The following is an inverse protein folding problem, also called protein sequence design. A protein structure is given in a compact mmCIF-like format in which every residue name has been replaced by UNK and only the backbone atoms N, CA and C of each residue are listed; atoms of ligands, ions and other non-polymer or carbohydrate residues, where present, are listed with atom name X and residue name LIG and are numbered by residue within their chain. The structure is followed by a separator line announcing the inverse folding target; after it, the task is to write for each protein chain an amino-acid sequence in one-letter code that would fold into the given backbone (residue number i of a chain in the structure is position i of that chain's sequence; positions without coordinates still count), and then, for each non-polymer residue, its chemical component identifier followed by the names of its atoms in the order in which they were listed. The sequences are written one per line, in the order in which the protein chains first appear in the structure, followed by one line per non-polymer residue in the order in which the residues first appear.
data_IF_451755119173
#
_entry.id   IF_451755119173
#
_cell.length_a   1.000
_cell.length_b   1.000
_cell.length_c   1.000
_cell.angle_alpha   90.00
_cell.angle_beta   90.00
_cell.angle_gamma   90.00
#
_symmetry.space_group_name_H-M   'P 1'
#
loop_
_entity.id
_entity.type
_entity.pdbx_description
1 polymer ?
#
# COMPACT_ATOMS: atom_id res chain seq x y z
N UNK A 1 5.07 14.26 28.46
CA UNK A 1 5.27 14.32 26.90
C UNK A 1 5.76 15.62 26.43
N UNK A 2 6.77 15.42 25.35
CA UNK A 2 6.90 16.94 24.59
C UNK A 2 6.64 16.57 23.32
N UNK A 3 6.29 17.72 22.80
CA UNK A 3 6.44 17.72 21.07
C UNK A 3 7.33 18.62 20.79
N UNK A 4 7.80 18.53 19.55
CA UNK A 4 8.69 19.09 18.45
C UNK A 4 8.11 19.25 17.60
N UNK A 5 8.27 21.07 16.43
CA UNK A 5 7.75 21.30 15.12
C UNK A 5 8.80 21.44 14.52
N UNK A 6 8.67 20.61 13.17
CA UNK A 6 10.19 20.83 11.88
C UNK A 6 9.24 21.40 11.12
N UNK A 7 9.85 22.37 10.36
CA UNK A 7 9.59 23.19 8.98
C UNK A 7 10.68 22.54 8.39
N UNK A 8 9.82 22.43 6.94
CA UNK A 8 10.77 22.07 5.89
C UNK A 8 11.99 23.65 5.69
N UNK A 9 13.33 23.09 5.13
CA UNK A 9 14.25 24.13 4.83
C UNK A 9 14.17 24.90 3.62
N UNK A 10 14.49 25.76 3.30
CA UNK A 10 14.37 26.03 2.15
C UNK A 10 14.62 25.75 0.90
N UNK A 11 15.39 24.59 0.67
CA UNK A 11 15.67 24.07 -0.25
C UNK A 11 15.24 22.49 -0.43
N UNK A 12 14.36 21.89 0.57
CA UNK A 12 14.05 20.56 0.66
C UNK A 12 12.95 20.57 -0.64
N UNK A 13 13.15 19.67 -1.17
CA UNK A 13 12.56 19.16 -2.59
C UNK A 13 11.57 17.90 -1.96
N UNK A 14 11.13 18.34 -0.79
CA UNK A 14 9.88 16.98 -0.34
C UNK A 14 8.39 17.00 -0.49
N UNK A 15 7.45 16.45 -0.42
CA UNK A 15 5.95 17.41 -0.36
C UNK A 15 5.92 17.55 1.28
N UNK A 16 6.76 17.25 2.18
CA UNK A 16 6.67 17.84 3.63
C UNK A 16 6.49 19.22 3.87
N UNK A 17 5.15 19.47 4.48
CA UNK A 17 5.12 21.06 4.99
C UNK A 17 5.72 21.18 6.32
N UNK A 18 5.45 20.44 7.51
CA UNK A 18 5.89 20.03 8.54
C UNK A 18 6.21 18.73 9.25
N UNK A 19 6.97 18.78 9.99
CA UNK A 19 6.83 17.54 11.09
C UNK A 19 6.92 17.27 12.03
N UNK A 20 6.04 17.28 12.83
CA UNK A 20 5.61 17.12 14.19
C UNK A 20 6.46 15.94 14.74
N UNK A 21 7.13 16.00 16.13
CA UNK A 21 7.55 14.76 16.66
C UNK A 21 7.20 14.94 18.14
N UNK A 22 6.59 13.72 18.23
CA UNK A 22 5.85 13.54 19.90
C UNK A 22 6.53 12.46 20.73
N UNK A 23 7.61 12.87 21.66
CA UNK A 23 7.56 12.18 22.99
C UNK A 23 7.33 12.07 23.35
N UNK A 24 6.85 10.55 23.61
CA UNK A 24 5.85 9.67 24.72
C UNK A 24 6.57 9.49 25.68
N UNK A 25 6.25 9.02 27.02
CA UNK A 25 6.81 8.58 28.14
C UNK A 25 7.64 7.29 27.86
N UNK A 26 7.34 6.44 26.89
CA UNK A 26 7.77 5.39 26.79
C UNK A 26 8.88 5.12 26.01
N UNK A 27 9.61 6.90 25.74
CA UNK A 27 10.66 6.62 25.11
C UNK A 27 10.61 6.31 23.30
N UNK A 28 9.51 6.11 23.00
CA UNK A 28 8.86 5.93 21.43
C UNK A 28 8.46 7.50 21.04
N UNK A 29 9.31 8.12 20.20
CA UNK A 29 8.91 9.33 19.50
C UNK A 29 7.62 8.48 18.56
N UNK A 30 6.75 9.21 17.65
CA UNK A 30 5.62 9.06 16.92
C UNK A 30 6.15 10.40 16.16
N UNK A 31 6.33 10.35 14.69
CA UNK A 31 6.42 11.23 13.93
C UNK A 31 5.32 11.28 12.87
N UNK A 32 4.56 12.75 12.62
CA UNK A 32 3.52 13.08 11.90
C UNK A 32 4.12 14.04 10.87
N UNK A 33 4.39 13.46 9.36
CA UNK A 33 4.41 14.37 8.55
C UNK A 33 3.06 15.03 7.92
N UNK A 34 2.82 16.22 7.69
CA UNK A 34 2.40 16.86 7.15
C UNK A 34 2.60 16.83 5.27
N UNK A 35 2.04 16.57 4.54
CA UNK A 35 2.00 16.52 3.14
C UNK A 35 1.38 16.99 2.45
N UNK A 36 1.83 18.37 1.85
CA UNK A 36 0.82 19.24 0.78
C UNK A 36 0.64 18.49 -0.28
N UNK A 37 0.96 17.05 -0.69
CA UNK A 37 0.60 16.00 -1.35
C UNK A 37 1.27 14.73 -1.33
N UNK A 38 0.88 13.61 -1.70
CA UNK A 38 1.08 12.10 -1.67
C UNK A 38 1.96 11.72 -3.12
N UNK A 39 3.00 11.30 -3.00
CA UNK A 39 3.84 10.67 -4.49
C UNK A 39 2.59 9.54 -4.74
N UNK A 40 2.40 9.98 -6.00
CA UNK A 40 1.34 8.57 -6.79
C UNK A 40 0.08 9.00 -6.63
N UNK A 41 -0.01 10.01 -6.37
CA UNK A 41 -1.51 10.35 -6.41
C UNK A 41 -1.52 11.66 -6.53
N UNK A 42 -2.39 11.94 -8.10
CA UNK A 42 -2.41 13.54 -8.62
C UNK A 42 -4.15 13.15 -9.37
N UNK A 43 -4.36 14.44 -9.00
CA UNK A 43 -6.39 14.96 -9.58
C UNK A 43 -6.97 14.00 -9.03
N UNK A 44 -7.92 13.52 -9.87
CA UNK A 44 -8.87 12.39 -9.39
C UNK A 44 -8.49 11.38 -8.29
N UNK A 45 -7.47 10.38 -8.25
CA UNK A 45 -6.44 9.89 -7.33
C UNK A 45 -7.02 10.26 -6.08
N UNK A 46 -6.17 11.91 -6.09
CA UNK A 46 -6.13 12.57 -4.43
C UNK A 46 -7.71 12.58 -4.20
N UNK A 47 -8.58 13.00 -4.81
CA UNK A 47 -9.78 12.83 -4.24
C UNK A 47 -10.86 11.80 -3.88
N UNK A 48 -10.34 10.65 -4.40
CA UNK A 48 -10.43 8.84 -4.48
C UNK A 48 -10.05 8.89 -3.17
N UNK A 49 -8.96 9.39 -2.95
CA UNK A 49 -7.97 9.00 -1.25
C UNK A 49 -8.61 9.01 -0.41
N UNK A 50 -9.32 10.68 -0.40
CA UNK A 50 -9.94 11.45 0.48
C UNK A 50 -11.27 10.48 0.66
N UNK A 51 -12.01 10.25 -0.03
CA UNK A 51 -13.23 9.83 -0.54
C UNK A 51 -13.21 8.27 0.44
N UNK A 52 -11.61 7.27 0.37
CA UNK A 52 -12.13 6.50 0.68
C UNK A 52 -11.15 6.37 2.02
N UNK A 53 -11.42 7.15 2.86
CA UNK A 53 -10.30 7.83 3.76
C UNK A 53 -11.20 6.60 5.04
N UNK A 54 -10.58 6.34 5.82
CA UNK A 54 -11.61 5.38 6.84
C UNK A 54 -11.87 6.27 8.26
N UNK A 55 -12.71 6.04 8.42
CA UNK A 55 -12.82 7.03 10.47
C UNK A 55 -12.45 6.05 10.96
N UNK A 56 -11.95 6.56 11.84
CA UNK A 56 -11.80 5.55 12.96
C UNK A 56 -11.88 6.61 14.69
N UNK A 57 -12.96 6.44 15.12
CA UNK A 57 -13.15 6.92 15.90
C UNK A 57 -13.17 6.83 17.30
N UNK A 58 -12.83 7.40 18.63
CA UNK A 58 -12.90 7.16 19.96
C UNK A 58 -11.26 6.44 19.99
N UNK A 59 -10.48 6.53 18.88
CA UNK A 59 -9.46 5.74 19.27
C UNK A 59 -8.24 6.47 20.32
N UNK A 60 -7.83 7.90 20.45
CA UNK A 60 -7.96 8.58 21.81
C UNK A 60 -8.63 8.85 23.10
N UNK A 61 -9.67 9.08 22.89
CA UNK A 61 -10.86 9.53 24.05
C UNK A 61 -11.82 9.70 22.98
N UNK A 62 -12.89 9.02 24.03
CA UNK A 62 -14.43 9.19 23.64
C UNK A 62 -15.06 10.37 22.68
N UNK A 63 -14.97 10.17 21.57
CA UNK A 63 -15.57 11.18 20.39
C UNK A 63 -14.36 11.70 19.71
N UNK A 64 -13.25 11.35 19.95
CA UNK A 64 -12.57 11.78 18.97
C UNK A 64 -12.39 10.55 17.52
N UNK A 65 -11.75 11.25 16.31
CA UNK A 65 -12.13 10.75 15.31
C UNK A 65 -10.83 11.19 14.46
N UNK A 66 -10.35 9.75 13.69
CA UNK A 66 -9.15 10.54 12.80
C UNK A 66 -9.84 9.87 11.46
N UNK A 67 -9.34 10.21 10.26
CA UNK A 67 -9.70 9.50 9.03
C UNK A 67 -7.96 9.22 8.78
N UNK A 68 -7.83 7.47 8.83
CA UNK A 68 -6.60 7.02 7.93
C UNK A 68 -7.00 6.68 6.27
N UNK A 69 -6.00 6.57 6.29
CA UNK A 69 -5.33 6.04 4.66
C UNK A 69 -6.00 4.53 4.50
N UNK A 70 -6.70 4.23 3.49
CA UNK A 70 -7.63 3.22 3.45
C UNK A 70 -6.14 2.22 2.86
N UNK A 71 -6.28 0.84 3.34
CA UNK A 71 -5.50 -0.35 3.32
C UNK A 71 -4.54 -0.19 1.76
N UNK A 72 -5.66 -0.19 0.78
CA UNK A 72 -4.96 -0.09 -0.62
C UNK A 72 -3.97 0.58 -0.85
N UNK A 73 -4.17 2.00 -0.34
CA UNK A 73 -3.52 3.14 -0.31
C UNK A 73 -2.69 3.72 -0.31
N UNK A 74 -2.43 3.15 1.30
CA UNK A 74 -0.88 2.53 1.78
C UNK A 74 0.37 1.93 1.11
N UNK A 75 -0.43 0.40 0.72
CA UNK A 75 0.19 0.05 -0.07
C UNK A 75 0.73 0.61 -0.98
N UNK A 76 -0.44 1.37 -2.11
CA UNK A 76 0.36 1.72 -2.91
C UNK A 76 1.11 3.21 -2.69
N UNK A 77 1.18 3.79 -1.83
CA UNK A 77 2.24 4.77 -1.56
C UNK A 77 3.54 4.31 -1.24
N UNK A 78 3.12 3.48 -0.36
CA UNK A 78 4.73 2.69 0.07
C UNK A 78 5.51 2.32 -1.26
N UNK A 79 4.75 1.44 -1.98
CA UNK A 79 5.71 1.47 -3.39
C UNK A 79 5.82 2.36 -4.39
N UNK A 80 4.89 3.33 -4.33
CA UNK A 80 5.75 4.78 -5.03
C UNK A 80 6.63 5.02 -4.57
N UNK A 81 6.64 5.24 -3.22
CA UNK A 81 7.93 5.78 -2.59
C UNK A 81 8.74 5.35 -2.90
N UNK A 82 9.34 3.90 -2.21
CA UNK A 82 10.45 3.12 -3.19
C UNK A 82 11.05 3.05 -4.58
N UNK A 83 9.88 3.31 -5.46
CA UNK A 83 9.64 3.29 -6.85
C UNK A 83 10.58 4.55 -7.28
N UNK A 84 9.49 5.45 -6.67
CA UNK A 84 9.96 6.69 -7.16
C UNK A 84 11.26 7.62 -6.43
N UNK A 85 11.72 7.44 -5.14
CA UNK A 85 12.65 8.28 -4.28
C UNK A 85 13.35 7.62 -3.99
N UNK A 86 14.87 7.67 -4.37
CA UNK A 86 16.42 6.83 -4.46
C UNK A 86 16.35 6.84 -2.74
N UNK A 87 16.22 7.77 -2.10
CA UNK A 87 16.48 7.87 -0.61
C UNK A 87 15.50 6.99 -0.06
N UNK A 88 14.40 6.69 -0.10
CA UNK A 88 13.45 5.68 0.54
C UNK A 88 13.66 3.99 0.08
N UNK A 89 14.98 3.84 -1.14
CA UNK A 89 15.02 2.70 -1.43
C UNK A 89 15.87 1.57 0.19
N UNK A 90 16.06 2.02 1.25
CA UNK A 90 16.62 0.95 1.90
C UNK A 90 15.57 0.20 2.81
N UNK A 91 16.26 -0.85 3.81
CA UNK A 91 16.08 -1.59 4.50
C UNK A 91 14.78 -1.42 5.21
N UNK A 92 14.61 -0.02 5.97
CA UNK A 92 13.14 0.25 6.73
C UNK A 92 11.84 0.90 5.73
N UNK A 93 12.29 1.09 4.72
CA UNK A 93 11.16 1.74 3.68
C UNK A 93 10.43 0.31 2.90
N UNK A 94 11.75 -0.80 2.72
CA UNK A 94 11.41 -2.17 2.26
C UNK A 94 10.50 -2.44 3.10
N UNK A 95 10.50 -2.78 4.49
CA UNK A 95 10.19 -3.58 5.64
C UNK A 95 8.90 -2.65 5.67
N UNK A 96 8.63 -1.46 5.97
CA UNK A 96 7.11 -0.74 5.45
C UNK A 96 6.36 -1.65 4.69
N UNK A 97 6.84 -1.49 3.51
CA UNK A 97 6.04 -1.78 1.96
C UNK A 97 5.57 -3.30 2.42
N UNK A 98 6.27 -4.32 2.89
CA UNK A 98 5.85 -5.40 3.46
C UNK A 98 4.84 -5.31 4.63
N UNK A 99 5.10 -4.18 5.86
CA UNK A 99 4.08 -4.14 6.88
C UNK A 99 2.32 -3.73 6.03
N UNK A 100 2.83 -2.98 4.88
CA UNK A 100 1.58 -2.40 4.23
C UNK A 100 0.96 -4.05 3.33
N UNK A 101 1.43 -4.90 2.92
CA UNK A 101 0.96 -6.12 2.69
C UNK A 101 0.35 -6.76 3.36
N UNK A 102 0.75 -6.37 4.90
CA UNK A 102 0.11 -7.49 5.83
C UNK A 102 -1.09 -7.03 6.25
N UNK A 103 -1.20 -5.42 6.37
CA UNK A 103 -2.11 -4.34 6.41
C UNK A 103 -3.24 -5.22 5.57
N UNK A 104 -2.97 -5.20 3.90
CA UNK A 104 -4.10 -5.12 2.97
C UNK A 104 -4.43 -6.89 3.39
N UNK A 105 -3.44 -7.27 4.01
CA UNK A 105 -4.40 -9.15 3.83
C UNK A 105 -5.19 -9.06 5.03
N UNK A 106 -4.82 -8.66 6.27
CA UNK A 106 -5.82 -8.32 7.38
C UNK A 106 -7.26 -7.78 6.99
N UNK A 107 -6.82 -6.58 5.89
CA UNK A 107 -8.17 -5.85 5.65
C UNK A 107 -8.75 -7.02 4.54
N UNK A 108 -8.18 -7.66 3.41
CA UNK A 108 -9.06 -8.64 2.77
C UNK A 108 -9.64 -9.67 3.35
N UNK A 109 -8.76 -10.05 4.53
CA UNK A 109 -10.00 -11.62 5.28
C UNK A 109 -10.72 -10.43 6.21
N UNK A 110 -10.80 -9.37 6.56
CA UNK A 110 -12.40 -8.80 7.45
C UNK A 110 -13.22 -8.32 6.19
N UNK A 111 -13.05 -8.22 5.47
CA UNK A 111 -14.15 -8.31 4.65
C UNK A 111 -14.61 -9.56 3.71
N UNK A 112 -13.82 -10.20 3.79
CA UNK A 112 -14.77 -11.94 3.81
C UNK A 112 -15.59 -12.67 5.05
N UNK A 113 -15.20 -11.65 6.46
CA UNK A 113 -16.24 -12.21 7.31
C UNK A 113 -17.10 -10.91 7.28
N UNK A 114 -17.53 -9.98 7.01
CA UNK A 114 -18.29 -9.22 6.52
C UNK A 114 -19.96 -9.30 5.95
N UNK A 115 -20.81 -8.83 6.35
CA UNK A 115 -22.04 -9.01 5.17
C UNK A 115 -22.30 -8.69 4.18
N UNK A 116 -23.33 -8.43 3.50
CA UNK A 116 -23.22 -8.28 1.40
C UNK A 116 -22.48 -6.78 0.91
N UNK A 117 -23.18 -5.92 1.38
CA UNK A 117 -22.53 -4.62 1.07
C UNK A 117 -21.01 -3.89 1.05
N UNK A 118 -20.36 -4.63 2.59
CA UNK A 118 -19.63 -4.69 2.56
C UNK A 118 -18.22 -6.00 1.82
N UNK A 119 -19.27 -6.84 1.73
CA UNK A 119 -18.09 -8.18 0.98
C UNK A 119 -18.20 -7.63 -0.90
N UNK A 120 -19.22 -6.92 -0.98
CA UNK A 120 -19.42 -6.11 -2.47
C UNK A 120 -18.00 -5.32 -2.95
N UNK A 121 -17.49 -4.78 -1.79
CA UNK A 121 -16.75 -3.80 -2.43
C UNK A 121 -15.21 -4.38 -2.52
N UNK A 122 -15.19 -6.25 -1.94
CA UNK A 122 -13.76 -6.62 -2.20
C UNK A 122 -13.54 -7.26 -3.71
N UNK A 123 -14.48 -7.56 -4.20
CA UNK A 123 -14.15 -7.59 -6.01
C UNK A 123 -13.47 -6.72 -6.52
N UNK A 124 -13.85 -5.42 -6.71
CA UNK A 124 -13.43 -4.13 -7.31
C UNK A 124 -11.96 -4.09 -6.55
N UNK A 125 -11.46 -4.33 -5.08
CA UNK A 125 -10.36 -3.97 -4.47
C UNK A 125 -9.46 -5.22 -5.32
N UNK A 126 -9.56 -6.59 -5.32
CA UNK A 126 -8.99 -7.32 -6.04
C UNK A 126 -8.63 -6.85 -7.66
N UNK A 127 -9.39 -6.39 -8.10
CA UNK A 127 -9.22 -6.06 -9.29
C UNK A 127 -7.88 -4.64 -9.69
N UNK A 128 -8.05 -3.66 -8.34
CA UNK A 128 -7.06 -3.07 -7.72
C UNK A 128 -5.77 -3.38 -7.79
N UNK A 129 -5.60 -4.42 -6.58
CA UNK A 129 -4.57 -5.22 -6.45
C UNK A 129 -3.82 -5.39 -7.51
N UNK A 130 -4.84 -6.30 -8.51
CA UNK A 130 -4.28 -7.28 -9.45
C UNK A 130 -3.60 -5.77 -11.03
N UNK A 131 -4.29 -4.88 -10.80
CA UNK A 131 -3.80 -4.00 -11.39
C UNK A 131 -2.55 -2.98 -10.50
N UNK A 132 -2.34 -2.88 -9.77
CA UNK A 132 -1.36 -2.43 -8.93
C UNK A 132 0.08 -3.18 -8.80
N UNK A 133 -0.22 -4.54 -9.02
CA UNK A 133 0.76 -5.86 -9.25
C UNK A 133 1.63 -5.83 -10.67
N UNK A 134 0.45 -5.45 -11.86
CA UNK A 134 0.99 -5.50 -13.49
C UNK A 134 1.45 -3.92 -13.93
N UNK A 135 1.11 -3.07 -12.75
CA UNK A 135 1.99 -1.84 -12.87
C UNK A 135 3.45 -1.58 -12.79
N UNK A 136 3.79 -0.19 -13.77
CA UNK A 136 5.63 -0.02 -13.49
C UNK A 136 5.76 -0.50 -12.01
N UNK A 137 4.97 0.36 -11.44
CA UNK A 137 5.24 0.11 -9.88
C UNK A 137 5.39 -0.64 -9.30
N UNK A 138 4.43 -1.76 -9.68
CA UNK A 138 4.59 -3.73 -8.88
C UNK A 138 5.79 -4.36 -9.76
N UNK A 139 6.09 -4.21 -11.00
CA UNK A 139 6.73 -4.77 -11.68
C UNK A 139 7.84 -4.47 -11.23
N UNK A 140 8.17 -3.37 -10.82
CA UNK A 140 9.47 -2.91 -10.48
C UNK A 140 10.13 -2.73 -9.12
N UNK A 141 8.89 -2.80 -8.49
CA UNK A 141 9.22 -3.36 -7.04
C UNK A 141 9.63 -4.86 -6.84
N UNK A 142 9.01 -5.53 -7.63
CA UNK A 142 9.18 -7.22 -7.54
C UNK A 142 10.26 -7.11 -8.06
N UNK A 143 11.10 -6.95 -8.83
CA UNK A 143 12.42 -7.14 -9.74
C UNK A 143 13.49 -6.40 -8.60
N UNK A 144 13.52 -5.56 -8.14
CA UNK A 144 14.55 -4.50 -7.10
C UNK A 144 14.87 -5.07 -6.07
N UNK A 145 13.08 -5.31 -5.54
CA UNK A 145 12.75 -5.68 -3.76
C UNK A 145 12.56 -6.76 -3.23
N UNK A 146 11.62 -7.58 -4.48
CA UNK A 146 11.43 -9.32 -4.13
C UNK A 146 9.85 -8.71 -3.42
N UNK A 147 9.09 -7.65 -3.58
CA UNK A 147 7.94 -7.41 -3.36
C UNK A 147 6.98 -7.51 -4.18
N UNK A 148 6.09 -9.11 -4.07
CA UNK A 148 5.05 -9.39 -5.09
C UNK A 148 3.61 -9.01 -4.28
N UNK A 149 2.99 -8.13 -4.69
CA UNK A 149 2.25 -7.34 -4.56
C UNK A 149 0.94 -8.59 -4.27
N UNK A 150 0.94 -9.27 -5.00
CA UNK A 150 -0.13 -10.26 -4.94
C UNK A 150 -0.29 -11.16 -3.16
N UNK A 151 0.82 -11.69 -2.65
CA UNK A 151 1.22 -12.27 -1.45
C UNK A 151 0.69 -11.84 -0.44
N UNK A 152 -0.55 -10.49 -1.04
CA UNK A 152 -1.46 -9.90 0.59
C UNK A 152 -3.04 -10.80 -0.13
N UNK A 153 -3.12 -11.94 -0.53
CA UNK A 153 -4.22 -12.31 -1.35
C UNK A 153 -4.02 -13.63 -0.39
N UNK A 154 -5.27 -13.38 0.63
CA UNK A 154 -5.53 -14.70 1.24
C UNK A 154 -6.44 -15.54 0.66
N UNK A 155 -5.81 -16.39 -0.82
CA UNK A 155 -6.17 -17.05 -1.47
C UNK A 155 -7.34 -18.08 -1.05
N UNK A 156 -7.42 -18.87 0.50
CA UNK A 156 -8.16 -20.03 0.74
C UNK A 156 -9.81 -19.24 1.46
N UNK A 157 -9.52 -18.01 0.97
CA UNK A 157 -10.78 -17.10 2.00
C UNK A 157 -11.08 -16.52 0.74
N UNK A 158 -11.28 -16.62 -0.29
CA UNK A 158 -11.21 -15.94 -1.31
C UNK A 158 -12.50 -16.64 -2.12
N UNK A 159 -13.74 -16.17 -2.91
CA UNK A 159 -14.29 -16.53 -3.69
C UNK A 159 -14.02 -17.57 -4.62
N UNK A 160 -14.52 -18.87 -5.02
CA UNK A 160 -14.55 -19.91 -5.80
C UNK A 160 -14.00 -19.36 -7.06
N UNK A 161 -14.74 -18.44 -7.83
CA UNK A 161 -15.09 -18.12 -9.07
C UNK A 161 -13.86 -17.02 -9.13
N UNK A 162 -13.28 -16.32 -8.20
CA UNK A 162 -12.21 -15.71 -8.40
C UNK A 162 -10.89 -16.35 -8.76
N UNK A 163 -10.52 -17.50 -7.40
CA UNK A 163 -9.65 -18.43 -7.65
C UNK A 163 -9.74 -19.15 -8.36
N UNK A 164 -10.76 -19.56 -9.19
CA UNK A 164 -10.62 -20.74 -10.32
C UNK A 164 -10.16 -20.49 -11.68
N UNK A 165 -11.11 -18.86 -12.03
CA UNK A 165 -10.62 -18.55 -12.94
C UNK A 165 -10.09 -16.52 -13.45
N UNK A 166 -10.48 -16.05 -11.90
CA UNK A 166 -9.50 -14.75 -12.42
C UNK A 166 -8.46 -14.56 -12.23
N UNK A 167 -8.09 -15.00 -10.90
CA UNK A 167 -6.45 -15.05 -10.01
C UNK A 167 -6.01 -16.02 -11.46
N UNK A 168 -5.88 -16.78 -11.51
CA UNK A 168 -4.97 -17.44 -12.88
C UNK A 168 -4.46 -16.60 -14.13
N UNK A 169 -5.58 -16.00 -14.29
CA UNK A 169 -5.28 -14.95 -15.57
C UNK A 169 -4.65 -14.00 -15.24
N UNK A 170 -5.21 -13.70 -13.92
CA UNK A 170 -4.36 -12.22 -13.53
C UNK A 170 -2.71 -12.56 -13.02
N UNK A 171 -2.18 -13.55 -12.57
CA UNK A 171 -0.81 -14.14 -12.15
C UNK A 171 -0.24 -14.26 -13.70
N UNK A 172 -0.46 -15.13 -14.71
CA UNK A 172 -0.39 -15.13 -16.39
C UNK A 172 -0.31 -13.61 -16.80
N UNK A 173 -1.01 -12.69 -16.57
CA UNK A 173 -0.77 -11.28 -17.02
C UNK A 173 0.42 -10.95 -16.14
N UNK A 174 0.85 -10.86 -14.93
CA UNK A 174 1.65 -10.39 -14.34
C UNK A 174 3.04 -10.75 -14.65
N UNK A 175 2.85 -12.24 -14.72
CA UNK A 175 4.10 -12.88 -15.06
C UNK A 175 4.57 -12.36 -16.81
N UNK A 176 3.80 -12.16 -17.37
CA UNK A 176 4.06 -11.53 -19.02
C UNK A 176 4.88 -10.41 -18.59
N UNK A 177 4.11 -9.49 -17.81
CA UNK A 177 4.82 -8.07 -17.52
C UNK A 177 5.57 -8.33 -16.78
N UNK A 178 6.15 -9.02 -15.37
CA UNK A 178 7.74 -9.36 -15.14
C UNK A 178 8.35 -9.71 -16.04
N UNK A 179 8.32 -10.98 -16.83
CA UNK A 179 9.31 -11.26 -17.70
C UNK A 179 9.19 -11.48 -19.35
N UNK A 180 8.39 -10.97 -19.38
CA UNK A 180 8.20 -10.97 -21.44
C UNK A 180 7.87 -11.48 -21.33
N UNK A 181 7.33 -12.29 -23.01
CA UNK A 181 6.41 -13.32 -23.39
C UNK A 181 7.08 -14.55 -23.64
N UNK A 182 8.94 -14.43 -23.33
CA UNK A 182 9.86 -15.02 -23.33
C UNK A 182 10.86 -16.01 -21.95
N UNK A 183 10.16 -15.14 -21.16
CA UNK A 183 11.50 -15.12 -19.58
C UNK A 183 11.20 -15.95 -18.63
N UNK A 184 9.77 -16.83 -19.17
CA UNK A 184 9.56 -17.74 -17.72
C UNK A 184 9.81 -19.57 -18.66
N UNK A 185 10.99 -19.73 -19.38
CA UNK A 185 11.69 -20.73 -19.56
C UNK A 185 12.73 -20.28 -20.11
N UNK A 186 14.04 -20.60 -19.55
CA UNK A 186 15.34 -20.89 -19.45
C UNK A 186 15.69 -22.24 -18.65
N UNK A 187 15.15 -23.63 -19.26
CA UNK A 187 15.62 -24.47 -18.84
C UNK A 187 17.09 -24.40 -18.75
N UNK A 188 17.76 -24.72 -18.24
CA UNK A 188 19.59 -25.29 -18.24
C UNK A 188 19.91 -26.15 -19.14
N UNK A 189 20.79 -25.69 -19.91
CA UNK A 189 21.19 -27.39 -20.84
C UNK A 189 21.97 -27.45 -19.91
N UNK A 190 21.78 -29.01 -19.84
CA UNK A 190 22.56 -29.58 -19.71
C UNK A 190 23.57 -30.37 -20.80
#
# INVERSE_FOLDING_TARGET
MRTEIHFPQPFENTPNSAKITIFRASGIAAEIDYLSHIIGYVGKDEDRLKDRAIEITDLYFAGSSLHVMHPFDCLRSRLCNIHSLPSKRNTIHVAQAHLALDVMRAFILKLTEEESDTRAQMYPLLEEIISLASSRVGVDTFHHFGIDVLSCLPVDQLPEPFVNRRLPLAQDYIHRRRFGKKGGKRVPKR
#
